data_IF_982792804327
#
_entry.id   IF_982792804327
#
_cell.length_a   1.000
_cell.length_b   1.000
_cell.length_c   1.000
_cell.angle_alpha   90.00
_cell.angle_beta   90.00
_cell.angle_gamma   90.00
#
_symmetry.space_group_name_H-M   'P 1'
#
loop_
_entity.id
_entity.type
_entity.pdbx_description
1 polymer ?
#
# COMPACT_ATOMS: atom_id res chain seq x y z
N UNK A 1 20.35 10.37 7.43
CA UNK A 1 19.07 10.08 8.51
C UNK A 1 18.69 8.40 8.99
N UNK A 2 17.87 7.68 7.95
CA UNK A 2 17.57 6.63 7.78
C UNK A 2 18.06 5.61 8.35
N UNK A 3 19.19 5.95 8.31
CA UNK A 3 20.38 4.22 9.52
C UNK A 3 20.67 4.91 10.92
N UNK A 4 20.53 6.20 11.28
CA UNK A 4 19.92 6.01 12.78
C UNK A 4 19.32 6.43 13.23
N UNK A 5 17.82 6.62 12.32
CA UNK A 5 16.89 6.68 13.04
C UNK A 5 15.92 5.02 13.00
N UNK A 6 16.88 4.25 12.61
CA UNK A 6 16.85 2.50 12.47
C UNK A 6 17.87 2.17 13.59
N UNK A 7 18.11 2.93 14.25
CA UNK A 7 19.48 2.17 14.99
C UNK A 7 18.37 2.58 16.91
N UNK A 8 18.13 3.57 16.76
CA UNK A 8 17.42 4.31 18.02
C UNK A 8 16.15 3.04 17.70
N UNK A 9 15.27 3.26 16.60
CA UNK A 9 14.41 2.46 16.84
C UNK A 9 14.42 1.04 17.21
N UNK A 10 15.46 0.27 16.87
CA UNK A 10 16.12 -0.85 17.65
C UNK A 10 16.54 -1.27 18.78
N UNK A 11 16.56 0.20 19.58
CA UNK A 11 17.00 0.45 20.95
C UNK A 11 15.50 0.39 22.12
N UNK A 12 14.83 -0.03 21.10
CA UNK A 12 13.34 -0.21 22.59
C UNK A 12 12.89 1.30 22.43
N UNK A 13 13.30 2.44 21.66
CA UNK A 13 12.60 4.15 22.29
C UNK A 13 11.20 3.75 21.39
N UNK A 14 10.29 4.57 22.09
CA UNK A 14 8.51 4.70 21.36
C UNK A 14 8.82 5.59 20.33
N UNK A 15 9.97 6.33 19.82
CA UNK A 15 10.63 7.22 18.88
C UNK A 15 10.73 6.04 17.81
N UNK A 16 9.75 6.43 16.96
CA UNK A 16 9.57 6.11 15.35
C UNK A 16 10.20 7.06 14.64
N UNK A 17 10.59 6.19 13.74
CA UNK A 17 11.60 6.69 12.57
C UNK A 17 11.55 8.18 12.45
N UNK A 18 9.93 8.29 11.62
CA UNK A 18 8.95 9.23 11.04
C UNK A 18 9.28 10.68 12.00
N UNK A 19 9.06 10.16 13.66
CA UNK A 19 8.96 11.52 14.62
C UNK A 19 10.30 11.66 15.06
N UNK A 20 11.35 10.91 14.86
CA UNK A 20 12.64 11.34 14.49
C UNK A 20 12.93 12.39 13.71
N UNK A 21 12.72 12.41 12.26
CA UNK A 21 12.93 12.83 11.17
C UNK A 21 12.49 14.19 11.04
N UNK A 22 10.89 14.33 11.76
CA UNK A 22 10.76 15.63 11.92
C UNK A 22 10.69 16.43 13.07
N UNK A 23 11.08 15.99 14.19
CA UNK A 23 11.90 16.46 15.17
C UNK A 23 13.24 17.17 14.76
N UNK A 24 13.97 16.46 14.43
CA UNK A 24 15.26 16.89 13.96
C UNK A 24 15.28 17.94 12.71
N UNK A 25 14.34 17.80 11.78
CA UNK A 25 14.17 19.02 10.56
C UNK A 25 13.50 20.41 11.26
N UNK A 26 12.51 19.95 12.12
CA UNK A 26 12.08 21.21 12.45
C UNK A 26 12.96 22.38 13.64
N UNK A 27 14.32 21.34 14.20
CA UNK A 27 15.43 21.93 14.78
C UNK A 27 15.86 22.54 13.82
N UNK A 28 16.86 21.91 12.49
CA UNK A 28 17.50 22.29 11.69
C UNK A 28 16.57 23.64 10.94
N UNK A 29 15.48 23.90 10.81
CA UNK A 29 14.51 24.58 10.18
C UNK A 29 14.61 25.64 10.92
N UNK A 30 14.79 25.88 12.17
CA UNK A 30 15.09 26.95 13.32
C UNK A 30 16.21 27.32 13.28
N UNK A 31 17.14 26.59 13.05
CA UNK A 31 18.47 26.95 13.28
C UNK A 31 18.50 27.45 11.66
N UNK A 32 18.06 27.37 10.42
CA UNK A 32 18.67 28.02 9.83
C UNK A 32 17.51 29.39 9.17
N UNK A 33 16.63 29.66 9.77
CA UNK A 33 15.85 30.88 10.39
C UNK A 33 16.75 31.97 10.79
N UNK A 34 17.36 31.62 11.69
CA UNK A 34 18.18 32.17 12.64
C UNK A 34 19.59 32.54 11.84
N UNK A 35 19.92 31.84 11.03
CA UNK A 35 21.18 31.84 10.88
C UNK A 35 21.33 32.71 9.06
N UNK A 36 19.77 32.14 8.79
CA UNK A 36 19.99 32.67 6.94
C UNK A 36 19.13 33.66 7.12
N UNK A 37 18.19 33.91 5.94
CA UNK A 37 16.77 34.46 5.56
C UNK A 37 15.58 33.50 6.05
N UNK A 38 14.42 34.33 6.07
CA UNK A 38 13.32 33.81 6.71
C UNK A 38 12.95 32.91 5.38
N UNK A 39 12.91 33.68 4.17
CA UNK A 39 12.90 32.74 2.72
C UNK A 39 13.47 31.69 2.18
N UNK A 40 14.68 31.37 2.63
CA UNK A 40 14.84 30.19 2.74
C UNK A 40 14.69 29.14 3.30
N UNK A 41 14.50 29.20 4.53
CA UNK A 41 13.90 28.26 5.62
C UNK A 41 12.51 27.95 4.89
N UNK A 42 11.94 28.85 4.61
CA UNK A 42 10.25 28.64 4.15
C UNK A 42 10.15 27.38 2.84
N UNK A 43 10.90 28.18 1.84
CA UNK A 43 11.73 26.70 0.62
C UNK A 43 12.16 26.10 0.89
N UNK A 44 13.20 25.42 2.09
CA UNK A 44 13.69 24.43 2.55
C UNK A 44 12.45 23.55 3.23
N UNK A 45 12.02 23.94 3.64
CA UNK A 45 10.21 23.31 4.16
C UNK A 45 9.72 23.08 3.24
N UNK A 46 9.47 23.77 2.17
CA UNK A 46 8.19 23.59 1.09
C UNK A 46 8.92 22.22 0.64
N UNK A 47 10.37 22.40 0.05
CA UNK A 47 10.86 21.11 -0.30
C UNK A 47 11.14 20.54 0.08
N UNK A 48 11.00 19.98 1.29
CA UNK A 48 10.82 19.06 2.34
C UNK A 48 9.49 18.19 2.37
N UNK A 49 8.50 18.68 2.56
CA UNK A 49 7.56 18.81 2.42
C UNK A 49 6.94 17.77 1.41
N UNK A 50 6.95 18.52 0.31
CA UNK A 50 7.30 18.10 -1.41
C UNK A 50 7.84 16.84 -1.82
N UNK A 51 9.00 16.85 -1.05
CA UNK A 51 10.15 15.73 -1.16
C UNK A 51 9.37 14.38 -0.47
N UNK A 52 9.19 14.46 0.59
CA UNK A 52 8.56 13.26 1.12
C UNK A 52 7.28 12.64 0.61
N UNK A 53 5.93 13.80 0.13
CA UNK A 53 4.78 13.21 -0.47
C UNK A 53 4.94 12.62 -1.48
N UNK A 54 6.05 13.02 -2.22
CA UNK A 54 6.26 12.02 -3.65
C UNK A 54 6.89 11.27 -3.24
N UNK A 55 7.92 10.53 -2.48
CA UNK A 55 8.74 9.31 -1.49
C UNK A 55 7.31 8.99 -1.66
N UNK A 56 6.36 9.06 -0.48
CA UNK A 56 5.76 8.16 0.02
C UNK A 56 4.76 7.68 -1.14
N UNK A 57 4.35 8.18 -2.30
CA UNK A 57 3.39 7.82 -3.29
C UNK A 57 4.25 7.36 -4.05
N UNK A 58 5.60 6.98 -4.20
CA UNK A 58 6.66 6.05 -5.24
C UNK A 58 6.78 4.62 -4.40
N UNK A 59 7.38 4.68 -2.92
CA UNK A 59 6.91 3.54 -2.25
C UNK A 59 5.95 3.40 -2.12
N UNK A 60 4.50 3.77 -2.08
CA UNK A 60 3.20 2.38 -1.96
C UNK A 60 2.92 1.47 -3.29
N UNK A 61 3.46 2.16 -4.63
CA UNK A 61 3.43 1.70 -5.98
C UNK A 61 4.15 0.39 -5.50
N UNK A 62 5.46 0.03 -4.90
CA UNK A 62 6.01 -0.92 -5.06
C UNK A 62 5.59 -2.18 -4.21
N UNK A 63 5.11 -1.68 -3.36
CA UNK A 63 4.02 -2.60 -2.23
C UNK A 63 3.39 -4.05 -2.55
N UNK A 64 3.79 -5.24 -3.18
CA UNK A 64 2.94 -6.59 -3.42
C UNK A 64 2.22 -6.70 -2.44
N UNK A 65 0.61 -7.09 -2.43
CA UNK A 65 -0.36 -7.61 -1.41
C UNK A 65 -0.46 -8.74 -1.94
N UNK A 66 -1.19 -9.45 -1.44
CA UNK A 66 -2.18 -10.54 -1.70
C UNK A 66 -3.77 -10.24 -1.02
N UNK A 67 -4.62 -10.26 -1.96
CA UNK A 67 -5.81 -10.05 -1.99
C UNK A 67 -6.89 -11.54 -1.83
N UNK A 68 -7.67 -12.18 -1.15
CA UNK A 68 -8.22 -13.16 -0.87
C UNK A 68 -9.87 -12.21 -1.00
N UNK A 69 -10.93 -12.64 -1.73
CA UNK A 69 -12.31 -12.07 -2.18
C UNK A 69 -12.85 -13.60 -2.52
N UNK A 70 -13.83 -13.20 -1.58
CA UNK A 70 -14.59 -14.13 -1.14
C UNK A 70 -16.00 -13.60 -1.80
N UNK A 71 -16.52 -14.24 -2.81
CA UNK A 71 -17.93 -14.43 -3.62
C UNK A 71 -18.73 -15.33 -3.22
N UNK A 72 -20.27 -14.84 -3.33
CA UNK A 72 -21.60 -16.14 -3.97
C UNK A 72 -21.64 -16.45 -5.05
N UNK A 73 -21.55 -15.30 -5.55
CA UNK A 73 -21.40 -15.04 -7.38
C UNK A 73 -20.42 -15.70 -8.15
N UNK A 74 -20.82 -17.18 -8.66
CA UNK A 74 -20.30 -17.73 -9.68
C UNK A 74 -20.22 -16.60 -11.04
N UNK A 75 -19.65 -15.31 -11.13
CA UNK A 75 -19.60 -14.57 -12.02
C UNK A 75 -18.32 -14.50 -12.58
N UNK A 76 -18.12 -14.57 -13.81
CA UNK A 76 -17.04 -14.46 -14.74
C UNK A 76 -16.21 -12.99 -14.63
N UNK A 77 -17.07 -11.73 -14.54
CA UNK A 77 -16.82 -10.64 -14.52
C UNK A 77 -15.88 -10.06 -13.73
N UNK A 78 -15.60 -10.37 -12.64
CA UNK A 78 -14.60 -10.07 -11.60
C UNK A 78 -12.95 -10.50 -11.59
N UNK A 79 -13.34 -11.83 -11.57
CA UNK A 79 -12.22 -12.90 -12.30
C UNK A 79 -11.40 -12.16 -14.11
N UNK A 80 -12.61 -11.98 -15.01
CA UNK A 80 -11.77 -11.58 -16.25
C UNK A 80 -11.42 -9.80 -15.69
N UNK A 81 -12.18 -9.05 -15.20
CA UNK A 81 -11.42 -8.09 -15.16
C UNK A 81 -9.89 -7.81 -14.50
N UNK A 82 -9.63 -8.48 -13.38
CA UNK A 82 -8.36 -8.47 -12.71
C UNK A 82 -7.65 -8.96 -13.82
N UNK A 83 -7.99 -9.84 -14.73
CA UNK A 83 -6.87 -10.18 -15.55
C UNK A 83 -6.37 -9.67 -17.15
N UNK A 84 -7.43 -8.96 -17.53
CA UNK A 84 -7.82 -7.83 -19.07
C UNK A 84 -7.01 -6.29 -18.32
N UNK A 85 -7.80 -6.27 -17.15
CA UNK A 85 -7.64 -5.05 -16.95
C UNK A 85 -6.53 -4.76 -16.14
N UNK A 86 -6.15 -5.43 -15.14
CA UNK A 86 -4.94 -5.40 -14.34
C UNK A 86 -3.42 -6.25 -14.63
N UNK A 87 -4.01 -6.57 -15.90
CA UNK A 87 -2.76 -8.09 -16.16
C UNK A 87 -2.67 -8.76 -15.02
N UNK A 88 -3.08 -9.09 -13.72
CA UNK A 88 -2.77 -10.09 -13.21
C UNK A 88 -3.43 -11.53 -13.21
N UNK A 89 -3.03 -12.35 -12.78
CA UNK A 89 -3.38 -13.77 -12.87
C UNK A 89 -4.03 -14.26 -11.38
N UNK A 90 -4.89 -14.86 -11.86
CA UNK A 90 -6.22 -15.34 -10.35
C UNK A 90 -6.57 -16.53 -10.26
N UNK A 91 -6.10 -17.30 -9.31
CA UNK A 91 -6.43 -18.14 -8.47
C UNK A 91 -7.68 -18.42 -7.83
N UNK A 92 -8.55 -19.04 -8.50
CA UNK A 92 -9.92 -19.82 -8.00
C UNK A 92 -10.22 -21.24 -7.44
N UNK A 93 -10.75 -21.31 -6.25
CA UNK A 93 -11.34 -22.81 -5.96
C UNK A 93 -12.86 -22.02 -5.00
N UNK A 94 -13.15 -23.53 -5.04
CA UNK A 94 -14.46 -23.23 -4.57
C UNK A 94 -14.53 -23.86 -3.10
N UNK A 95 -15.19 -22.86 -2.13
CA UNK A 95 -15.38 -23.09 -1.02
C UNK A 95 -16.52 -23.23 0.35
N UNK A 96 -16.90 -23.26 1.26
CA UNK A 96 -17.97 -23.77 1.75
C UNK A 96 -18.45 -22.60 3.39
N UNK A 97 -19.45 -22.02 3.06
CA UNK A 97 -19.61 -20.99 4.32
C UNK A 97 -19.66 -22.17 5.25
N UNK A 98 -19.11 -21.75 6.96
CA UNK A 98 -18.89 -22.44 8.21
C UNK A 98 -20.66 -22.34 8.71
N UNK A 99 -20.89 -21.01 8.63
CA UNK A 99 -21.99 -20.88 9.49
C UNK A 99 -23.36 -21.29 8.18
N UNK A 100 -23.42 -20.89 6.91
CA UNK A 100 -24.47 -20.62 6.52
C UNK A 100 -24.29 -21.96 4.94
N UNK A 101 -24.15 -22.73 5.11
CA UNK A 101 -23.15 -24.00 4.51
C UNK A 101 -23.19 -23.78 2.69
N UNK A 102 -22.91 -22.61 2.78
CA UNK A 102 -23.57 -21.86 0.99
C UNK A 102 -22.04 -22.04 0.08
N UNK A 103 -22.24 -21.96 -0.96
CA UNK A 103 -21.05 -22.30 -1.55
C UNK A 103 -20.58 -20.72 -2.10
N UNK A 104 -19.64 -20.60 -1.55
CA UNK A 104 -18.28 -19.83 -1.72
C UNK A 104 -17.49 -20.02 -2.98
N UNK A 105 -16.64 -18.79 -3.86
CA UNK A 105 -15.96 -18.98 -4.67
C UNK A 105 -14.46 -17.67 -4.10
N UNK A 106 -13.30 -18.36 -3.56
CA UNK A 106 -12.53 -17.50 -3.29
C UNK A 106 -11.42 -17.43 -4.28
N UNK A 107 -11.08 -15.79 -4.54
CA UNK A 107 -10.31 -15.62 -6.00
C UNK A 107 -9.11 -14.87 -4.79
N UNK A 108 -7.42 -15.58 -5.30
CA UNK A 108 -6.78 -14.72 -4.63
C UNK A 108 -5.84 -14.47 -6.14
N UNK A 109 -5.46 -13.37 -5.68
CA UNK A 109 -4.81 -12.38 -6.62
C UNK A 109 -3.50 -11.80 -5.76
N UNK A 110 -2.50 -11.34 -6.85
CA UNK A 110 -1.41 -10.45 -6.09
C UNK A 110 -1.43 -9.45 -6.89
N UNK A 111 -1.40 -8.61 -6.03
CA UNK A 111 -1.30 -7.02 -6.71
C UNK A 111 -0.44 -5.70 -6.41
N UNK A 112 -0.72 -4.48 -6.54
CA UNK A 112 0.37 -3.34 -6.18
C UNK A 112 -0.50 -2.57 -5.30
N UNK A 113 -0.32 -2.48 -4.18
CA UNK A 113 -0.99 -1.59 -2.57
C UNK A 113 -2.01 -0.25 -3.39
N UNK A 114 -2.03 -0.01 -4.32
CA UNK A 114 -1.95 1.03 -5.36
C UNK A 114 -3.50 0.21 -6.32
N UNK A 115 -2.86 -0.36 -6.56
CA UNK A 115 -4.26 -1.47 -7.20
C UNK A 115 -5.55 -2.04 -6.97
N UNK A 116 -5.66 -1.95 -5.26
CA UNK A 116 -6.49 -2.36 -4.35
C UNK A 116 -7.40 -1.29 -4.80
N UNK A 117 -7.57 -0.11 -4.45
CA UNK A 117 -8.69 1.19 -4.95
C UNK A 117 -9.38 0.98 -5.89
N UNK A 118 -8.76 0.57 -6.56
CA UNK A 118 -8.91 0.56 -8.12
C UNK A 118 -10.46 -0.72 -8.33
N UNK A 119 -9.47 -1.81 -7.86
CA UNK A 119 -10.43 -3.43 -8.13
C UNK A 119 -11.46 -2.91 -6.69
N UNK A 120 -11.77 -2.72 -5.31
CA UNK A 120 -12.47 -1.98 -4.76
C UNK A 120 -13.94 -1.48 -5.18
N UNK A 121 -13.75 -0.30 -6.35
CA UNK A 121 -14.66 0.17 -7.12
C UNK A 121 -14.99 -0.78 -7.85
N UNK A 122 -14.42 -1.78 -8.70
CA UNK A 122 -15.26 -2.92 -9.48
C UNK A 122 -15.86 -3.96 -8.77
N UNK A 123 -15.56 -3.85 -7.89
CA UNK A 123 -15.92 -5.02 -6.57
C UNK A 123 -17.75 -4.57 -6.23
N UNK A 124 -17.50 -3.56 -5.90
CA UNK A 124 -18.56 -2.60 -5.17
C UNK A 124 -19.71 -2.89 -6.16
N UNK A 125 -19.27 -2.55 -8.10
CA UNK A 125 -20.20 -2.44 -8.75
C UNK A 125 -20.72 -3.99 -9.15
N UNK A 126 -19.94 -5.02 -8.89
CA UNK A 126 -19.84 -6.52 -9.57
C UNK A 126 -20.74 -7.21 -8.74
N UNK A 127 -20.21 -7.16 -7.38
CA UNK A 127 -20.26 -8.09 -6.54
C UNK A 127 -20.56 -7.07 -5.15
N UNK A 128 -21.49 -6.46 -4.15
CA UNK A 128 -21.57 -5.63 -3.19
C UNK A 128 -21.09 -6.30 -2.31
N UNK A 129 -21.96 -7.78 -2.13
CA UNK A 129 -22.23 -8.84 -0.84
C UNK A 129 -20.55 -9.53 -0.92
N UNK A 130 -19.53 -9.41 -1.53
CA UNK A 130 -18.52 -10.25 -1.53
C UNK A 130 -17.42 -9.32 -0.40
N UNK A 131 -16.65 -9.83 0.09
CA UNK A 131 -15.97 -9.08 1.11
C UNK A 131 -14.32 -10.00 0.88
N UNK A 132 -13.55 -8.78 1.03
CA UNK A 132 -12.12 -9.40 0.66
C UNK A 132 -10.90 -9.20 1.82
N UNK A 133 -9.82 -9.69 2.01
CA UNK A 133 -9.05 -9.90 2.83
C UNK A 133 -7.33 -9.54 2.21
N UNK A 134 -6.93 -8.14 2.75
CA UNK A 134 -6.01 -7.68 2.11
C UNK A 134 -4.47 -8.20 3.35
N UNK A 135 -3.39 -8.91 2.57
CA UNK A 135 -2.61 -9.13 3.38
C UNK A 135 -1.09 -8.64 2.84
N UNK A 136 -0.75 -7.71 3.44
CA UNK A 136 0.55 -6.87 3.20
C UNK A 136 1.49 -7.33 3.32
N UNK A 137 2.66 -7.30 3.26
CA UNK A 137 4.39 -7.88 2.81
C UNK A 137 4.63 -9.16 2.29
N UNK A 138 3.59 -9.62 1.21
CA UNK A 138 3.93 -10.75 0.53
C UNK A 138 5.36 -10.65 -0.06
N UNK A 139 6.10 -11.70 -0.14
CA UNK A 139 6.93 -11.84 -1.40
C UNK A 139 6.31 -12.57 -2.22
N UNK A 140 6.45 -12.29 -3.55
CA UNK A 140 5.56 -13.01 -4.81
C UNK A 140 7.57 -13.24 -5.30
N UNK A 141 7.46 -14.41 -5.77
CA UNK A 141 8.78 -14.88 -6.34
C UNK A 141 8.30 -16.02 -7.78
N UNK A 142 9.39 -15.82 -8.79
CA UNK A 142 9.21 -16.70 -9.67
C UNK A 142 8.46 -16.16 -10.89
N UNK A 143 7.52 -16.46 -11.41
CA UNK A 143 7.26 -15.80 -12.84
C UNK A 143 6.22 -14.89 -12.57
N UNK A 144 6.36 -14.22 -11.52
CA UNK A 144 5.81 -12.93 -11.06
C UNK A 144 6.02 -11.77 -11.62
N UNK A 145 5.56 -10.97 -12.57
CA UNK A 145 5.84 -10.05 -13.13
C UNK A 145 5.08 -8.61 -12.41
N UNK A 146 6.19 -8.02 -11.83
CA UNK A 146 6.02 -6.39 -11.06
C UNK A 146 5.71 -5.19 -12.28
N UNK A 147 4.31 -4.64 -12.82
CA UNK A 147 3.82 -3.57 -13.15
C UNK A 147 4.55 -2.65 -12.22
N UNK A 148 5.61 -2.04 -12.84
CA UNK A 148 5.71 -0.29 -11.85
C UNK A 148 4.58 0.79 -13.09
N UNK A 149 3.84 0.88 -12.82
CA UNK A 149 2.67 1.93 -13.24
C UNK A 149 3.73 3.11 -13.42
#
# INVERSE_FOLDING_TARGET
LDILGLYLSKKGSRFTVGRFSITFNAGLYTLCFFLFDATTAIYSAIYNVLSNLFLDRLHRQNVTVQLLIFTKKNDPQLPRYIMEQLDRGVTSWAAKGGWTGDDVQVLCVCLSKYEIDTLRQVMQQVDPDAFYIVQEGVHAGGNFKRHLG
#
